data_IF_642621282948
#
_entry.id   IF_642621282948
#
_cell.length_a   1.000
_cell.length_b   1.000
_cell.length_c   1.000
_cell.angle_alpha   90.00
_cell.angle_beta   90.00
_cell.angle_gamma   90.00
#
_symmetry.space_group_name_H-M   'P 1'
#
loop_
_entity.id
_entity.type
_entity.pdbx_description
1 polymer ?
#
# COMPACT_ATOMS: atom_id res chain seq x y z
N UNK A 1 -26.01 -8.38 -14.19
CA UNK A 1 -25.17 -9.96 -14.69
C UNK A 1 -23.46 -9.69 -13.92
N UNK A 2 -23.64 -10.47 -12.81
CA UNK A 2 -22.34 -10.46 -12.15
C UNK A 2 -21.73 -11.77 -12.39
N UNK A 3 -20.60 -11.68 -12.86
CA UNK A 3 -19.38 -12.99 -13.25
C UNK A 3 -19.08 -13.04 -12.18
N UNK A 4 -19.20 -14.27 -11.94
CA UNK A 4 -18.34 -15.18 -11.03
C UNK A 4 -16.79 -16.11 -11.35
N UNK A 5 -15.85 -15.25 -11.10
CA UNK A 5 -14.43 -15.86 -10.88
C UNK A 5 -14.17 -17.16 -9.93
N UNK A 6 -13.85 -18.24 -10.62
CA UNK A 6 -13.45 -18.69 -9.95
C UNK A 6 -11.87 -19.46 -9.79
N UNK A 7 -10.88 -20.24 -8.96
CA UNK A 7 -10.17 -19.90 -8.85
C UNK A 7 -9.99 -22.03 -9.08
N UNK A 8 -8.97 -22.32 -10.01
CA UNK A 8 -8.58 -23.38 -9.90
C UNK A 8 -7.25 -24.08 -9.63
N UNK A 9 -7.33 -25.08 -8.76
CA UNK A 9 -6.24 -25.80 -8.09
C UNK A 9 -4.84 -26.48 -9.14
N UNK A 10 -4.75 -26.10 -9.93
CA UNK A 10 -4.32 -26.97 -11.44
C UNK A 10 -3.09 -25.62 -12.39
N UNK A 11 -1.61 -25.76 -12.35
CA UNK A 11 -1.07 -24.41 -13.13
C UNK A 11 -1.79 -24.23 -14.66
N UNK A 12 -2.55 -23.34 -14.91
CA UNK A 12 -3.14 -23.28 -15.93
C UNK A 12 -2.03 -22.48 -17.15
N UNK A 13 -1.00 -21.80 -16.38
CA UNK A 13 -0.26 -21.10 -17.23
C UNK A 13 1.44 -20.55 -16.80
N UNK A 14 2.10 -21.57 -17.09
CA UNK A 14 3.71 -21.43 -17.13
C UNK A 14 4.57 -19.84 -17.59
N UNK A 15 4.91 -18.61 -16.59
CA UNK A 15 4.85 -17.66 -17.52
C UNK A 15 6.64 -17.71 -17.07
N UNK A 16 6.90 -17.46 -18.23
CA UNK A 16 8.73 -17.63 -18.85
C UNK A 16 9.29 -15.76 -18.57
N UNK A 17 9.93 -16.00 -17.77
CA UNK A 17 10.55 -14.48 -17.33
C UNK A 17 12.25 -14.85 -18.73
N UNK A 18 12.40 -13.44 -18.88
CA UNK A 18 13.43 -12.86 -19.56
C UNK A 18 13.56 -11.44 -19.23
N UNK A 19 14.95 -10.99 -19.84
CA UNK A 19 15.26 -9.64 -19.18
C UNK A 19 14.86 -8.57 -20.31
N UNK A 20 14.21 -9.38 -21.73
CA UNK A 20 13.35 -8.44 -22.97
C UNK A 20 12.14 -8.33 -22.61
N UNK A 21 11.75 -8.92 -21.42
CA UNK A 21 10.47 -8.63 -21.17
C UNK A 21 9.53 -7.17 -20.96
N UNK A 22 8.29 -6.74 -21.87
CA UNK A 22 7.70 -5.77 -21.84
C UNK A 22 6.98 -4.96 -20.40
N UNK A 23 6.95 -5.96 -19.45
CA UNK A 23 6.92 -5.62 -18.38
C UNK A 23 7.97 -5.26 -17.56
N UNK A 24 9.12 -4.98 -17.72
CA UNK A 24 10.69 -5.09 -17.08
C UNK A 24 10.94 -3.49 -17.84
N UNK A 25 10.62 -3.78 -18.88
CA UNK A 25 11.50 -2.28 -20.01
C UNK A 25 10.24 -1.32 -19.93
N UNK A 26 8.72 -1.10 -20.14
CA UNK A 26 7.85 -0.07 -20.37
C UNK A 26 7.69 0.63 -19.11
N UNK A 27 7.39 1.96 -19.37
CA UNK A 27 7.28 2.97 -18.28
C UNK A 27 5.97 2.63 -17.96
N UNK A 28 5.34 1.96 -19.02
CA UNK A 28 3.45 1.74 -17.98
C UNK A 28 3.21 0.81 -17.09
N UNK A 29 4.90 -0.13 -16.84
CA UNK A 29 5.05 -0.89 -15.89
C UNK A 29 5.21 -0.93 -14.95
N UNK A 30 6.02 0.72 -14.64
CA UNK A 30 6.73 0.83 -13.28
C UNK A 30 6.19 0.77 -12.18
N UNK A 31 6.03 0.71 -11.10
CA UNK A 31 5.28 0.79 -9.89
C UNK A 31 4.62 2.29 -9.71
N UNK A 32 5.38 3.16 -10.22
CA UNK A 32 5.26 4.50 -9.85
C UNK A 32 3.41 4.66 -10.69
N UNK A 33 3.17 3.81 -12.18
CA UNK A 33 2.45 4.03 -12.74
C UNK A 33 1.08 3.51 -12.15
N UNK A 34 1.46 2.34 -11.32
CA UNK A 34 0.64 1.68 -10.83
C UNK A 34 -0.36 1.97 -9.89
N UNK A 35 1.21 2.79 -9.19
CA UNK A 35 0.40 3.36 -7.66
C UNK A 35 -0.53 5.05 -8.33
N UNK A 36 -0.08 5.71 -9.52
CA UNK A 36 -0.88 6.84 -9.84
C UNK A 36 -2.17 6.60 -10.05
N UNK A 37 -2.13 5.35 -10.60
CA UNK A 37 -3.57 4.34 -11.18
C UNK A 37 -4.42 3.90 -9.99
N UNK A 38 -3.82 3.37 -8.85
CA UNK A 38 -4.96 3.40 -7.43
C UNK A 38 -4.99 3.89 -6.55
N UNK A 39 -4.05 4.93 -6.28
CA UNK A 39 -4.25 5.50 -5.22
C UNK A 39 -5.50 6.57 -5.20
N UNK A 40 -5.81 7.41 -6.75
CA UNK A 40 -7.46 8.40 -6.88
C UNK A 40 -8.44 7.56 -6.74
N UNK A 41 -8.07 6.12 -6.99
CA UNK A 41 -9.89 5.05 -6.76
C UNK A 41 -9.51 4.63 -5.09
N UNK A 42 -8.76 4.46 -4.60
CA UNK A 42 -8.61 4.43 -3.11
C UNK A 42 -8.85 5.38 -2.69
N UNK A 43 -8.60 6.90 -2.63
CA UNK A 43 -8.89 8.33 -2.11
C UNK A 43 -10.67 8.31 -2.03
N UNK A 44 -10.91 7.83 -3.44
CA UNK A 44 -12.58 8.37 -3.80
C UNK A 44 -13.02 7.35 -2.65
N UNK A 45 -13.16 6.08 -2.64
CA UNK A 45 -13.23 4.46 -1.97
C UNK A 45 -13.92 5.35 -0.48
N UNK A 46 -12.43 5.66 0.10
CA UNK A 46 -12.17 5.99 1.79
C UNK A 46 -12.37 7.64 1.94
N UNK A 47 -12.65 8.67 1.03
CA UNK A 47 -13.07 10.39 1.13
C UNK A 47 -13.68 10.49 2.46
N UNK A 48 -14.66 9.63 3.19
CA UNK A 48 -14.86 10.11 4.42
C UNK A 48 -13.91 9.52 5.72
N UNK A 49 -12.67 8.71 5.38
CA UNK A 49 -11.76 8.45 6.87
C UNK A 49 -10.32 8.71 6.71
N UNK A 50 -10.12 9.13 7.54
CA UNK A 50 -8.77 9.69 7.29
C UNK A 50 -7.73 8.29 6.55
N UNK A 51 -6.61 9.04 5.60
CA UNK A 51 -6.22 7.75 5.18
C UNK A 51 -4.55 7.36 6.07
N UNK A 52 -4.49 6.86 6.15
CA UNK A 52 -3.04 5.71 7.00
C UNK A 52 -1.92 5.16 6.29
N UNK A 53 -0.62 5.85 5.93
CA UNK A 53 0.03 5.08 5.19
C UNK A 53 1.22 4.29 5.87
N UNK A 54 1.31 3.22 5.94
CA UNK A 54 2.31 2.56 6.99
C UNK A 54 3.64 1.99 6.08
N UNK A 55 4.87 2.25 5.87
CA UNK A 55 5.71 2.32 5.63
C UNK A 55 6.23 3.45 4.63
N UNK A 56 7.77 3.60 5.15
CA UNK A 56 8.11 5.05 5.05
C UNK A 56 9.64 4.69 3.91
N UNK A 57 9.94 4.18 3.68
CA UNK A 57 10.67 3.76 2.39
C UNK A 57 10.36 3.58 1.07
N UNK A 58 11.51 3.37 0.15
CA UNK A 58 10.75 3.91 -1.47
C UNK A 58 9.50 4.01 -2.27
N UNK A 59 8.86 2.81 -1.89
CA UNK A 59 7.44 2.75 -2.09
C UNK A 59 6.70 3.53 -1.22
N UNK A 60 6.38 4.22 0.43
CA UNK A 60 5.99 4.93 0.96
C UNK A 60 6.31 5.78 0.63
N UNK A 61 7.36 6.55 0.42
CA UNK A 61 8.09 7.63 -0.03
C UNK A 61 7.16 8.38 -1.22
N UNK A 62 6.72 7.48 -2.43
CA UNK A 62 6.41 7.43 -3.53
C UNK A 62 4.65 8.06 -3.58
N UNK A 63 4.39 6.98 -2.45
CA UNK A 63 2.61 6.82 -2.48
C UNK A 63 2.32 8.43 -1.55
N UNK A 64 3.26 8.62 -0.73
CA UNK A 64 3.02 9.90 0.19
C UNK A 64 3.14 11.36 -0.67
N UNK A 65 3.84 11.28 -1.69
CA UNK A 65 3.94 11.99 -3.07
C UNK A 65 2.92 12.30 -3.52
N UNK A 66 2.15 10.98 -4.01
CA UNK A 66 1.03 11.01 -5.10
C UNK A 66 -0.09 11.22 -4.02
N UNK A 67 -0.58 11.03 -2.58
CA UNK A 67 -1.27 11.30 -2.09
C UNK A 67 -1.28 13.04 -1.62
N UNK A 68 -0.26 13.72 -1.79
CA UNK A 68 0.28 15.27 -1.83
C UNK A 68 -0.59 15.75 -2.57
N UNK A 69 -0.22 15.36 -3.80
CA UNK A 69 -0.42 15.63 -5.45
C UNK A 69 -2.12 15.62 -5.47
N UNK A 70 -2.42 14.59 -5.06
CA UNK A 70 -4.20 14.84 -5.04
C UNK A 70 -4.97 15.51 -3.47
N UNK A 71 -3.92 16.41 -3.31
CA UNK A 71 -4.35 17.05 -1.89
C UNK A 71 -4.89 16.29 -0.44
N UNK A 72 -4.52 14.97 -0.83
CA UNK A 72 -5.44 14.46 0.38
C UNK A 72 -4.29 14.10 1.88
N UNK A 73 -5.12 14.49 2.87
CA UNK A 73 -4.67 14.49 4.30
C UNK A 73 -4.41 12.92 4.63
N UNK A 74 -2.92 12.58 5.05
CA UNK A 74 -3.04 11.53 5.42
C UNK A 74 -2.14 11.35 6.79
N UNK A 75 -1.95 10.49 7.83
CA UNK A 75 -1.02 9.82 8.75
C UNK A 75 -0.19 9.19 8.19
N UNK A 76 0.98 9.23 8.36
CA UNK A 76 2.11 8.59 8.13
C UNK A 76 2.84 7.74 9.18
N UNK A 77 3.27 6.04 9.14
CA UNK A 77 3.60 5.09 9.92
C UNK A 77 4.52 4.49 9.36
N UNK A 78 5.34 3.97 10.71
CA UNK A 78 6.73 3.32 10.12
C UNK A 78 6.96 1.93 11.28
N UNK A 79 7.66 1.23 11.17
CA UNK A 79 8.02 0.45 12.16
C UNK A 79 9.80 0.34 12.86
N UNK A 80 10.37 1.11 11.49
CA UNK A 80 11.97 1.06 11.33
C UNK A 80 12.32 2.73 12.38
N UNK A 81 12.97 2.24 13.78
CA UNK A 81 13.01 3.53 14.33
C UNK A 81 13.77 4.65 13.75
N UNK A 82 14.98 4.18 13.03
CA UNK A 82 15.75 5.10 11.67
C UNK A 82 14.96 5.90 11.37
N UNK A 83 13.64 5.60 11.15
CA UNK A 83 12.49 6.81 10.09
C UNK A 83 11.98 7.49 10.73
N UNK A 84 11.71 7.26 12.37
CA UNK A 84 10.74 7.89 13.14
C UNK A 84 10.99 8.97 13.44
N UNK A 85 10.15 9.91 13.30
CA UNK A 85 10.81 11.32 14.00
C UNK A 85 10.99 12.45 12.70
N UNK A 86 11.16 11.30 11.68
CA UNK A 86 11.51 12.61 10.23
C UNK A 86 10.00 13.11 9.80
N UNK A 87 10.57 14.31 9.41
CA UNK A 87 10.03 14.69 8.33
C UNK A 87 9.85 15.01 7.36
N UNK A 88 8.96 14.48 6.11
CA UNK A 88 9.03 14.59 4.75
C UNK A 88 7.61 14.81 4.49
N UNK A 89 7.76 15.50 3.01
CA UNK A 89 6.08 16.13 2.76
C UNK A 89 5.52 16.87 3.32
N UNK A 90 6.09 17.92 4.71
CA UNK A 90 5.54 18.55 5.72
C UNK A 90 4.42 17.40 6.09
N UNK A 91 4.80 16.68 6.65
CA UNK A 91 4.50 14.63 7.70
C UNK A 91 5.47 14.45 7.91
N UNK A 92 5.50 14.38 9.87
CA UNK A 92 5.63 13.95 10.26
C UNK A 92 5.50 12.18 10.61
N UNK A 93 6.85 11.29 10.44
CA UNK A 93 6.46 9.60 10.35
C UNK A 93 6.61 9.21 11.99
N UNK A 94 5.76 8.75 12.46
CA UNK A 94 5.20 8.16 13.10
C UNK A 94 5.17 6.87 13.59
N UNK A 95 5.67 6.71 15.01
CA UNK A 95 5.97 4.93 15.40
C UNK A 95 4.42 4.29 14.85
N UNK A 96 4.37 3.17 14.43
CA UNK A 96 3.24 2.24 14.02
C UNK A 96 2.43 2.51 15.34
N UNK A 97 2.44 1.96 16.59
CA UNK A 97 1.87 1.48 17.81
C UNK A 97 1.01 2.80 18.06
N UNK A 98 0.98 4.19 17.29
CA UNK A 98 -0.10 5.11 17.49
C UNK A 98 -0.89 5.33 16.21
N UNK A 99 -0.95 3.83 15.39
CA UNK A 99 -2.12 3.97 14.27
C UNK A 99 -3.14 3.58 14.85
N UNK A 100 -4.53 4.58 14.44
CA UNK A 100 -5.18 5.06 14.58
C UNK A 100 -6.47 3.94 14.27
N UNK A 101 -7.76 3.65 14.96
CA UNK A 101 -8.59 2.55 14.65
C UNK A 101 -9.70 3.20 13.33
N UNK A 102 -10.34 2.28 12.59
CA UNK A 102 -11.37 2.64 12.11
C UNK A 102 -11.15 3.50 10.97
N UNK A 103 -9.91 3.60 10.41
CA UNK A 103 -9.68 4.09 9.54
C UNK A 103 -9.07 3.58 7.85
N UNK A 104 -8.85 4.16 7.17
CA UNK A 104 -8.43 3.55 5.55
C UNK A 104 -6.98 3.16 5.90
N UNK A 105 -6.27 2.20 5.34
CA UNK A 105 -5.08 2.03 5.44
C UNK A 105 -4.44 1.49 4.44
N UNK A 106 -3.41 2.16 3.74
CA UNK A 106 -2.21 1.64 2.67
C UNK A 106 -0.78 1.20 3.09
N UNK A 107 -1.06 0.17 2.63
CA UNK A 107 0.18 -0.94 2.73
C UNK A 107 1.47 -0.73 2.02
N UNK A 108 1.97 -0.21 1.98
CA UNK A 108 3.73 0.48 1.33
C UNK A 108 4.54 -0.78 1.45
N UNK A 109 4.46 -2.27 2.09
CA UNK A 109 5.78 -2.92 2.52
C UNK A 109 6.13 -3.69 1.68
N UNK A 110 7.28 -4.05 1.32
CA UNK A 110 7.67 -5.03 0.27
C UNK A 110 6.97 -6.91 0.49
N UNK A 111 6.69 -7.63 -0.14
CA UNK A 111 5.78 -8.89 0.00
C UNK A 111 7.13 -9.66 0.65
N UNK A 112 7.59 -9.66 1.57
CA UNK A 112 8.04 -10.39 2.67
C UNK A 112 7.40 -10.77 3.56
N UNK A 113 6.84 -12.48 3.39
CA UNK A 113 6.24 -13.24 4.03
C UNK A 113 5.91 -13.04 5.41
N UNK A 114 7.05 -12.60 6.02
CA UNK A 114 7.28 -13.06 7.36
C UNK A 114 6.71 -11.57 7.97
N UNK A 115 7.26 -10.52 7.35
CA UNK A 115 6.98 -9.40 7.65
C UNK A 115 5.22 -8.84 8.08
N UNK A 116 4.94 -9.31 6.74
CA UNK A 116 3.84 -9.74 6.19
C UNK A 116 2.66 -9.87 6.84
N UNK A 117 2.80 -11.29 7.80
CA UNK A 117 2.18 -11.68 8.55
C UNK A 117 2.27 -11.08 9.73
N UNK A 118 3.25 -10.83 10.64
CA UNK A 118 3.28 -9.99 11.81
C UNK A 118 2.12 -8.62 11.23
N UNK A 119 2.89 -7.57 10.87
CA UNK A 119 1.96 -6.28 10.07
C UNK A 119 0.56 -6.91 10.11
N UNK A 120 -0.01 -7.76 9.63
CA UNK A 120 -1.82 -8.19 9.26
C UNK A 120 -2.06 -8.67 10.64
N UNK A 121 -1.55 -9.09 11.36
CA UNK A 121 -1.85 -9.90 12.88
C UNK A 121 -1.86 -8.34 13.63
N UNK A 122 -1.05 -7.27 13.41
CA UNK A 122 -0.88 -6.36 14.21
C UNK A 122 -1.56 -5.21 14.19
N UNK A 123 -2.31 -5.18 12.60
CA UNK A 123 -3.20 -4.18 12.13
C UNK A 123 -4.97 -4.31 12.52
N UNK A 124 -4.74 -6.05 12.23
CA UNK A 124 -6.08 -6.92 12.58
C UNK A 124 -6.28 -6.35 13.98
N UNK A 125 -5.87 -6.54 15.12
CA UNK A 125 -5.88 -6.20 16.50
C UNK A 125 -6.43 -4.87 16.58
N UNK A 126 -6.46 -3.88 15.64
CA UNK A 126 -6.49 -2.37 15.35
C UNK A 126 -7.59 -2.00 14.29
N UNK A 127 -9.00 -3.44 14.00
CA UNK A 127 -9.87 -3.24 13.11
C UNK A 127 -9.56 -2.97 11.57
N UNK A 128 -8.22 -3.22 11.25
CA UNK A 128 -8.60 -3.44 9.62
C UNK A 128 -8.27 -4.88 9.58
N UNK A 129 -8.56 -4.46 8.21
CA UNK A 129 -8.76 -5.74 7.31
C UNK A 129 -8.52 -5.82 5.96
N UNK A 130 -7.42 -6.70 5.21
CA UNK A 130 -7.00 -6.84 4.41
C UNK A 130 -8.55 -6.49 3.18
N UNK A 131 -8.35 -6.07 2.11
CA UNK A 131 -9.38 -6.25 1.28
C UNK A 131 -10.74 -5.13 1.81
N UNK A 132 -10.79 -4.99 2.51
CA UNK A 132 -11.53 -4.21 3.15
C UNK A 132 -11.46 -2.48 3.81
N UNK A 133 -10.62 -2.62 4.56
CA UNK A 133 -10.18 -1.17 4.70
C UNK A 133 -8.56 -0.93 4.87
N UNK A 134 -7.99 -2.00 4.89
CA UNK A 134 -6.50 -1.64 4.66
C UNK A 134 -6.21 -2.55 2.83
N UNK A 135 -5.36 -2.31 2.15
CA UNK A 135 -4.88 -2.27 0.70
C UNK A 135 -3.77 -2.70 0.86
N UNK A 136 -3.11 -2.93 0.23
CA UNK A 136 -1.64 -3.39 -0.61
C UNK A 136 -1.26 -2.54 -1.54
N UNK A 137 -0.10 -1.44 -1.43
CA UNK A 137 0.44 -0.93 -2.92
C UNK A 137 1.28 -1.38 -3.34
#
# INVERSE_FOLDING_TARGET
>A
AGFKIKSVDSITHHWREHPQRTSRNSDTYQQDSFFRLKTPYFIEEFKNRRIQLIGAKKKGKLIAQILKEHHCEFDWYEKDEALIGQELFSKEIRDIQFLKKEEACILSIYPDVHLRTELEAYITKRGYYIGANAHYF
#
